data_IF_277002637837
#
_entry.id   IF_277002637837
#
_cell.length_a   1.000
_cell.length_b   1.000
_cell.length_c   1.000
_cell.angle_alpha   90.00
_cell.angle_beta   90.00
_cell.angle_gamma   90.00
#
_symmetry.space_group_name_H-M   'P 1'
#
loop_
_entity.id
_entity.type
_entity.pdbx_description
1 polymer ?
#
# COMPACT_ATOMS: atom_id res chain seq x y z
N UNK A 1 -4.24 24.76 9.44
CA UNK A 1 -5.19 23.18 9.04
C UNK A 1 -6.77 24.52 9.07
N UNK A 2 -7.35 24.21 7.57
CA UNK A 2 -8.79 24.06 7.43
C UNK A 2 -9.41 23.24 8.52
N UNK A 3 -10.11 23.63 9.60
CA UNK A 3 -10.49 22.74 10.68
C UNK A 3 -12.13 22.21 9.79
N UNK A 4 -13.46 22.92 8.92
CA UNK A 4 -13.94 22.56 8.11
C UNK A 4 -14.00 21.31 7.59
N UNK A 5 -12.46 21.52 6.61
CA UNK A 5 -12.49 20.19 5.28
C UNK A 5 -11.51 18.66 6.35
N UNK A 6 -11.12 19.07 7.12
CA UNK A 6 -10.35 18.36 8.33
C UNK A 6 -11.80 17.85 8.51
N UNK A 7 -12.65 18.01 9.37
CA UNK A 7 -13.79 17.65 9.79
C UNK A 7 -14.27 16.64 8.77
N UNK A 8 -14.63 17.19 7.50
CA UNK A 8 -15.09 16.63 6.27
C UNK A 8 -14.45 15.29 5.59
N UNK A 9 -13.21 15.35 5.40
CA UNK A 9 -12.56 14.07 5.27
C UNK A 9 -12.27 12.69 6.39
N UNK A 10 -12.22 13.53 7.62
CA UNK A 10 -12.45 12.47 8.55
C UNK A 10 -13.93 11.95 8.96
N UNK A 11 -14.64 12.17 8.27
CA UNK A 11 -15.99 12.18 8.19
C UNK A 11 -16.47 10.81 7.15
N UNK A 12 -15.68 11.54 6.11
CA UNK A 12 -15.90 10.20 5.00
C UNK A 12 -15.05 9.06 4.97
N UNK A 13 -13.65 9.52 5.37
CA UNK A 13 -13.16 8.47 5.81
C UNK A 13 -13.73 7.22 6.68
N UNK A 14 -14.60 7.92 7.73
CA UNK A 14 -15.18 7.00 9.08
C UNK A 14 -16.52 6.35 8.29
N UNK A 15 -16.93 7.26 7.29
CA UNK A 15 -17.94 6.69 6.60
C UNK A 15 -18.22 5.32 5.80
N UNK A 16 -16.76 5.06 4.70
CA UNK A 16 -16.13 4.40 3.75
C UNK A 16 -15.37 3.02 4.85
N UNK A 17 -15.11 3.29 5.82
CA UNK A 17 -14.60 2.31 6.63
C UNK A 17 -15.67 1.43 7.25
N UNK A 18 -16.63 2.29 7.76
CA UNK A 18 -18.05 1.74 8.21
C UNK A 18 -19.08 1.00 7.47
N UNK A 19 -18.59 1.24 6.30
CA UNK A 19 -19.36 0.72 5.04
C UNK A 19 -18.71 -0.54 3.99
N UNK A 20 -17.14 -0.90 4.57
CA UNK A 20 -16.48 -1.68 4.25
C UNK A 20 -17.08 -2.88 5.51
N UNK A 21 -17.62 -2.55 6.39
CA UNK A 21 -17.59 -3.49 7.67
C UNK A 21 -18.66 -4.17 7.68
N UNK A 22 -19.64 -3.42 6.94
CA UNK A 22 -20.80 -4.00 6.86
C UNK A 22 -21.45 -5.07 5.26
N UNK A 23 -20.29 -4.72 4.37
CA UNK A 23 -20.88 -5.63 3.02
C UNK A 23 -19.84 -6.50 2.46
N UNK A 24 -19.63 -8.00 2.99
CA UNK A 24 -18.13 -8.63 2.50
C UNK A 24 -17.75 -8.66 0.94
N UNK A 25 -19.29 -8.54 0.53
CA UNK A 25 -18.61 -8.73 -1.21
C UNK A 25 -18.68 -7.20 -2.19
N UNK A 26 -18.13 -6.14 -1.61
CA UNK A 26 -18.02 -4.96 -1.98
C UNK A 26 -16.70 -4.42 -1.53
N UNK A 27 -15.97 -4.59 -0.64
CA UNK A 27 -14.90 -4.25 -0.30
C UNK A 27 -13.40 -3.66 -1.27
N UNK A 28 -13.91 -4.00 -2.45
CA UNK A 28 -12.92 -3.69 -3.62
C UNK A 28 -13.84 -2.11 -4.00
N UNK A 29 -14.78 -1.48 -3.17
CA UNK A 29 -15.02 -0.03 -4.01
C UNK A 29 -14.80 0.59 -2.79
N UNK A 30 -14.29 2.22 -3.57
CA UNK A 30 -14.27 3.58 -2.63
C UNK A 30 -12.44 3.25 -1.89
N UNK A 31 -11.78 2.21 -2.57
CA UNK A 31 -10.66 2.12 -1.57
C UNK A 31 -9.29 3.29 -2.53
N UNK A 32 -9.81 3.39 -3.69
CA UNK A 32 -8.75 4.86 -3.86
C UNK A 32 -9.12 6.26 -3.50
N UNK A 33 -10.96 6.39 -3.27
CA UNK A 33 -10.97 7.51 -2.61
C UNK A 33 -10.84 7.41 -1.15
N UNK A 34 -10.62 6.63 -0.51
CA UNK A 34 -10.14 6.10 0.69
C UNK A 34 -8.90 6.91 0.79
N UNK A 35 -7.99 5.79 -0.05
CA UNK A 35 -6.29 6.09 0.01
C UNK A 35 -6.14 7.91 -0.67
N UNK A 36 -6.95 8.64 -1.13
CA UNK A 36 -6.57 9.88 -1.60
C UNK A 36 -7.18 11.21 -0.04
N UNK A 37 -8.17 9.99 0.87
CA UNK A 37 -8.24 10.99 2.04
C UNK A 37 -7.48 10.76 3.40
N UNK A 38 -6.95 9.60 2.84
CA UNK A 38 -5.84 9.05 3.90
C UNK A 38 -4.57 9.69 3.83
N UNK A 39 -4.05 10.09 2.38
CA UNK A 39 -2.84 10.98 1.79
C UNK A 39 -3.26 12.45 2.38
N UNK A 40 -4.41 12.83 2.38
CA UNK A 40 -5.11 14.31 2.56
C UNK A 40 -4.66 14.80 4.31
N UNK A 41 -5.16 13.22 4.99
CA UNK A 41 -5.08 13.38 6.02
C UNK A 41 -3.46 13.41 7.12
N UNK A 42 -2.67 12.66 5.98
CA UNK A 42 -0.91 12.89 6.60
C UNK A 42 -0.24 14.03 5.57
N UNK A 43 -0.79 14.57 4.37
CA UNK A 43 -0.28 16.02 4.43
C UNK A 43 -0.57 17.43 4.29
N UNK A 44 -1.79 17.29 5.35
CA UNK A 44 -2.64 18.37 6.06
C UNK A 44 -2.71 18.67 7.53
N UNK A 45 -1.61 17.69 8.00
CA UNK A 45 -1.89 17.08 9.31
C UNK A 45 -3.38 17.22 10.17
N UNK A 46 -4.27 16.74 9.42
CA UNK A 46 -5.68 16.22 9.85
C UNK A 46 -5.85 15.57 10.78
N UNK A 47 -5.25 14.55 11.14
CA UNK A 47 -5.48 13.76 12.64
C UNK A 47 -4.80 14.61 13.49
N UNK A 48 -4.56 15.63 13.24
CA UNK A 48 -3.96 16.30 14.97
C UNK A 48 -5.46 16.94 15.53
N UNK A 49 -6.60 16.82 14.65
CA UNK A 49 -7.98 17.08 15.32
C UNK A 49 -8.89 15.82 16.87
N UNK A 50 -7.57 14.81 16.72
CA UNK A 50 -8.05 13.95 17.81
C UNK A 50 -6.87 13.17 17.81
N UNK A 51 -5.65 13.12 17.47
CA UNK A 51 -4.58 12.27 17.63
C UNK A 51 -3.42 13.01 17.94
N UNK A 52 -2.72 11.98 18.50
CA UNK A 52 -1.28 12.86 19.04
C UNK A 52 -0.02 12.65 17.54
N UNK A 53 -0.27 11.47 17.01
CA UNK A 53 0.56 11.11 15.86
C UNK A 53 -0.36 10.38 14.67
N UNK A 54 0.18 10.59 13.52
CA UNK A 54 -0.45 10.31 12.24
C UNK A 54 -0.39 8.51 12.59
N UNK A 55 0.76 7.77 13.37
CA UNK A 55 0.30 6.70 13.25
C UNK A 55 -0.58 6.23 14.28
N UNK A 56 -0.87 6.94 15.41
CA UNK A 56 -1.99 6.87 16.00
C UNK A 56 -3.20 7.08 15.25
N UNK A 57 -3.41 7.46 14.56
CA UNK A 57 -4.44 8.16 13.44
C UNK A 57 -4.29 7.04 13.22
N UNK A 58 -3.67 5.79 12.42
CA UNK A 58 -4.38 4.84 11.42
C UNK A 58 -3.98 3.80 12.28
N UNK A 59 -3.72 3.49 13.48
CA UNK A 59 -3.76 2.52 14.46
C UNK A 59 -5.14 2.44 14.65
N UNK A 60 -5.66 3.72 15.06
CA UNK A 60 -7.10 3.80 15.55
C UNK A 60 -8.24 3.40 14.22
N UNK A 61 -8.09 3.60 13.04
CA UNK A 61 -8.52 3.67 11.57
C UNK A 61 -8.93 2.25 11.37
N UNK A 62 -7.83 1.60 11.51
CA UNK A 62 -7.38 0.08 10.84
C UNK A 62 -6.73 -0.61 12.18
N UNK A 63 -7.63 -1.33 12.81
CA UNK A 63 -6.65 -1.74 13.86
C UNK A 63 -6.58 -3.62 13.64
N UNK A 64 -6.90 -3.87 12.51
CA UNK A 64 -6.60 -5.04 12.20
C UNK A 64 -5.27 -5.12 11.24
N UNK A 65 -5.12 -3.92 10.27
CA UNK A 65 -4.40 -3.63 9.37
C UNK A 65 -3.69 -2.73 8.82
N UNK A 66 -2.73 -2.29 9.83
CA UNK A 66 -2.33 -0.46 8.97
C UNK A 66 -2.19 -0.49 8.01
N UNK A 67 -1.05 -1.55 7.58
CA UNK A 67 -0.28 -2.45 6.11
C UNK A 67 -1.41 -1.62 5.11
N UNK A 68 -3.03 -1.82 5.21
CA UNK A 68 -3.95 -1.58 4.39
C UNK A 68 -3.90 -0.37 4.04
N UNK A 69 -4.04 0.06 5.06
CA UNK A 69 -3.62 2.44 4.74
C UNK A 69 -2.61 2.62 4.26
N UNK A 70 -1.60 1.70 4.41
CA UNK A 70 -0.29 2.04 3.44
C UNK A 70 -0.13 1.67 2.16
N UNK A 71 -0.86 0.55 1.87
CA UNK A 71 -1.29 0.14 0.87
C UNK A 71 -2.31 1.27 -0.21
N UNK A 72 -3.35 1.81 0.24
CA UNK A 72 -4.11 2.54 -0.12
C UNK A 72 -3.67 4.14 -0.42
N UNK A 73 -2.75 4.26 0.70
CA UNK A 73 -2.06 5.60 0.33
C UNK A 73 -0.85 5.51 -0.87
N UNK A 74 -0.22 4.48 -1.07
CA UNK A 74 0.78 4.15 -2.26
C UNK A 74 -0.39 4.30 -3.19
N UNK A 75 -1.32 3.72 -3.47
CA UNK A 75 -2.22 3.82 -4.36
C UNK A 75 -2.45 5.13 -5.25
N UNK A 76 -2.88 6.21 -4.16
CA UNK A 76 -2.98 7.67 -4.33
C UNK A 76 -2.07 7.91 -4.86
N UNK A 77 -0.51 8.30 -3.75
CA UNK A 77 0.26 8.99 -4.00
C UNK A 77 1.04 8.64 -5.59
N UNK A 78 1.17 7.16 -6.15
CA UNK A 78 1.53 7.15 -7.55
C UNK A 78 0.81 6.93 -8.66
N UNK A 79 -0.46 6.81 -8.53
CA UNK A 79 -1.46 7.07 -9.61
C UNK A 79 -2.90 7.87 -9.47
N UNK A 80 -2.16 9.00 -8.68
CA UNK A 80 -2.85 10.15 -8.32
C UNK A 80 -3.32 10.99 -9.77
N UNK A 81 -2.48 10.60 -10.90
CA UNK A 81 -2.65 11.03 -12.51
C UNK A 81 -3.76 10.44 -13.13
N UNK A 82 -4.53 9.17 -12.58
CA UNK A 82 -5.63 8.29 -12.76
C UNK A 82 -6.69 8.98 -12.43
N UNK A 83 -7.71 9.11 -13.15
CA UNK A 83 -9.21 9.42 -12.50
C UNK A 83 -9.36 8.42 -11.55
N UNK A 84 -9.89 8.49 -10.00
CA UNK A 84 -10.70 7.64 -9.12
C UNK A 84 -11.46 6.31 -9.75
N UNK A 85 -12.15 6.76 -10.89
CA UNK A 85 -13.30 6.15 -10.41
C UNK A 85 -12.37 4.40 -11.72
N UNK A 86 -11.53 5.18 -12.71
CA UNK A 86 -10.93 4.26 -13.52
C UNK A 86 -9.84 3.58 -12.32
N UNK A 87 -9.18 4.54 -11.86
CA UNK A 87 -8.64 3.41 -10.41
C UNK A 87 -9.90 2.34 -9.79
N UNK A 88 -10.33 2.35 -9.45
CA UNK A 88 -12.00 2.17 -8.86
C UNK A 88 -12.02 0.47 -9.73
N UNK A 89 -12.28 0.65 -11.04
CA UNK A 89 -12.67 -0.10 -11.59
C UNK A 89 -11.40 -1.13 -12.32
N UNK A 90 -10.56 -1.07 -12.01
CA UNK A 90 -9.50 -2.24 -11.57
C UNK A 90 -9.27 -2.92 -10.98
N UNK A 91 -10.39 -2.59 -9.71
CA UNK A 91 -10.05 -3.21 -8.39
C UNK A 91 -8.88 -3.41 -7.70
N UNK A 92 -8.54 -3.50 -6.37
CA UNK A 92 -7.44 -2.93 -4.96
C UNK A 92 -6.35 -3.57 -5.83
N UNK A 93 -6.32 -5.11 -6.17
CA UNK A 93 -5.25 -5.58 -6.31
C UNK A 93 -4.45 -5.52 -7.49
N UNK A 94 -5.21 -4.65 -8.35
CA UNK A 94 -4.48 -4.38 -9.59
C UNK A 94 -3.84 -3.19 -9.64
N UNK A 95 -4.57 -2.23 -8.73
CA UNK A 95 -4.39 -0.77 -8.61
C UNK A 95 -3.09 -1.22 -8.03
N UNK A 96 -2.64 -1.73 -7.08
CA UNK A 96 -1.29 -2.07 -5.83
C UNK A 96 -0.62 -2.58 -6.78
N UNK A 97 -0.55 -3.12 -7.77
CA UNK A 97 0.20 -3.80 -8.68
C UNK A 97 0.80 -2.85 -9.46
N UNK A 98 -0.01 -1.64 -10.15
CA UNK A 98 0.43 -0.73 -10.84
C UNK A 98 0.89 0.26 -10.29
N UNK A 99 0.26 0.21 -9.09
CA UNK A 99 1.32 1.38 -7.91
C UNK A 99 2.79 0.99 -7.94
N UNK A 100 3.50 0.04 -7.42
CA UNK A 100 4.32 -0.79 -7.77
C UNK A 100 5.52 -0.11 -9.22
N UNK A 101 4.82 -0.13 -9.78
CA UNK A 101 5.47 -0.17 -11.23
C UNK A 101 5.65 2.08 -11.25
N UNK A 102 4.70 2.47 -11.12
CA UNK A 102 4.94 3.80 -10.71
C UNK A 102 5.03 4.35 -9.88
N UNK A 103 5.48 3.76 -8.75
CA UNK A 103 6.50 3.93 -8.05
C UNK A 103 8.10 3.95 -8.37
N UNK A 104 8.54 2.74 -8.91
CA UNK A 104 9.54 2.20 -9.51
C UNK A 104 9.82 3.54 -10.77
N UNK A 105 9.22 3.84 -11.45
CA UNK A 105 9.43 4.46 -12.81
C UNK A 105 9.29 6.25 -12.63
N UNK A 106 8.37 6.49 -11.58
CA UNK A 106 7.95 8.13 -10.79
C UNK A 106 7.72 8.86 -11.93
N UNK A 107 7.86 10.02 -12.47
CA UNK A 107 7.57 10.48 -13.55
C UNK A 107 7.40 10.20 -14.97
N UNK A 108 8.70 8.72 -15.23
CA UNK A 108 8.27 7.96 -16.62
C UNK A 108 7.36 7.04 -16.79
N UNK A 109 6.19 7.07 -15.60
CA UNK A 109 5.42 6.21 -15.93
C UNK A 109 4.55 6.44 -16.69
N UNK A 110 4.18 5.42 -17.35
CA UNK A 110 3.56 5.41 -18.60
C UNK A 110 2.28 4.78 -18.29
N UNK A 111 1.41 5.68 -17.76
CA UNK A 111 0.01 5.33 -16.98
C UNK A 111 -0.70 4.53 -18.23
N UNK A 112 -0.79 5.02 -19.20
CA UNK A 112 -1.35 4.73 -20.62
C UNK A 112 -1.85 3.18 -20.84
N UNK A 113 -0.39 2.99 -21.14
CA UNK A 113 0.64 0.92 -21.37
C UNK A 113 0.12 0.13 -20.70
N UNK A 114 0.12 0.78 -18.62
CA UNK A 114 -0.29 -0.11 -17.63
C UNK A 114 -1.66 -0.33 -17.35
N UNK A 115 -2.32 0.69 -17.77
CA UNK A 115 -4.16 0.72 -17.34
C UNK A 115 -4.32 -0.04 -18.36
N UNK A 116 -3.55 -0.13 -19.42
CA UNK A 116 -4.52 -1.12 -20.67
C UNK A 116 -4.76 -2.53 -20.65
N UNK A 117 -3.23 -2.83 -19.90
CA UNK A 117 -3.15 -4.04 -19.66
C UNK A 117 -3.74 -4.42 -18.22
N UNK A 118 -3.77 -3.92 -17.50
CA UNK A 118 -4.77 -3.69 -16.07
C UNK A 118 -6.06 -4.20 -16.61
N UNK A 119 -6.59 -3.37 -17.83
CA UNK A 119 -7.77 -4.15 -17.86
C UNK A 119 -8.13 -5.35 -18.43
N UNK A 120 -7.23 -5.49 -19.66
CA UNK A 120 -7.10 -6.91 -19.99
C UNK A 120 -6.68 -8.14 -19.62
N UNK A 121 -5.60 -7.93 -18.45
CA UNK A 121 -5.52 -9.10 -18.22
C UNK A 121 -5.96 -9.33 -17.03
N UNK A 122 -6.14 -10.68 -16.24
CA UNK A 122 -6.84 -10.91 -15.00
C UNK A 122 -5.58 -10.48 -13.86
N UNK A 123 -5.75 -10.55 -12.49
CA UNK A 123 -4.92 -9.96 -11.64
C UNK A 123 -3.62 -11.11 -11.43
N UNK A 124 -3.56 -12.48 -11.95
CA UNK A 124 -2.31 -12.84 -12.19
C UNK A 124 -1.42 -12.88 -12.94
N UNK A 125 -2.18 -12.38 -14.61
CA UNK A 125 -1.28 -12.14 -15.39
C UNK A 125 -0.40 -10.87 -15.36
N UNK A 126 -1.42 -9.80 -15.09
CA UNK A 126 -0.78 -8.14 -14.80
C UNK A 126 -0.01 -8.76 -13.31
N UNK A 127 0.14 -9.38 -12.37
CA UNK A 127 1.20 -9.60 -11.31
C UNK A 127 2.53 -9.85 -12.24
N UNK A 128 2.24 -11.27 -12.54
CA UNK A 128 3.49 -11.67 -13.61
C UNK A 128 3.59 -11.11 -14.47
N UNK A 129 3.24 -9.85 -15.83
CA UNK A 129 3.57 -8.59 -16.25
C UNK A 129 4.49 -7.82 -15.46
N UNK A 130 4.16 -7.26 -14.08
CA UNK A 130 4.73 -6.74 -13.35
C UNK A 130 5.78 -7.08 -12.48
N UNK A 131 6.01 -8.84 -12.30
CA UNK A 131 7.32 -9.41 -11.76
C UNK A 131 8.35 -9.38 -13.46
N UNK A 132 8.01 -9.75 -14.51
CA UNK A 132 9.13 -9.69 -15.29
C UNK A 132 9.44 -8.08 -15.89
N UNK A 133 8.85 -7.13 -16.11
CA UNK A 133 8.88 -5.86 -16.12
C UNK A 133 10.31 -5.76 -14.93
N UNK A 134 10.61 -6.31 -13.88
CA UNK A 134 11.10 -6.16 -12.61
C UNK A 134 12.76 -6.87 -12.79
N UNK A 135 11.96 -8.08 -13.32
CA UNK A 135 13.38 -8.96 -12.73
C UNK A 135 13.71 -9.24 -14.35
N UNK A 136 13.28 -9.08 -15.19
CA UNK A 136 13.63 -8.95 -16.86
C UNK A 136 13.10 -10.95 -17.26
N UNK A 137 12.77 -11.48 -15.80
CA UNK A 137 12.71 -13.27 -16.00
C UNK A 137 10.97 -13.36 -15.97
N UNK A 138 10.76 -15.47 -15.86
CA UNK A 138 9.62 -15.49 -16.19
C UNK A 138 9.18 -15.67 -14.81
N UNK A 139 7.77 -15.60 -14.27
CA UNK A 139 7.01 -15.40 -13.10
C UNK A 139 7.26 -16.53 -12.39
N UNK A 140 8.36 -16.79 -11.37
CA UNK A 140 8.46 -17.87 -9.83
C UNK A 140 7.54 -17.70 -9.15
N UNK A 141 6.55 -18.77 -8.69
CA UNK A 141 5.37 -18.65 -8.41
C UNK A 141 6.38 -18.36 -6.79
N UNK A 142 5.69 -17.59 -6.04
CA UNK A 142 5.61 -17.66 -4.15
C UNK A 142 4.71 -16.77 -3.47
N UNK A 143 5.00 -18.16 -2.25
CA UNK A 143 3.30 -17.60 -1.25
C UNK A 143 3.94 -16.88 -0.27
N UNK A 144 3.58 -15.71 0.03
CA UNK A 144 3.64 -14.63 1.34
C UNK A 144 3.72 -15.91 2.88
N UNK A 145 4.54 -15.71 3.32
CA UNK A 145 4.08 -16.69 4.34
C UNK A 145 4.74 -15.56 5.54
N UNK A 146 3.18 -15.33 6.59
CA UNK A 146 3.31 -14.53 7.81
C UNK A 146 3.09 -15.24 8.81
N UNK A 147 4.35 -14.89 9.71
CA UNK A 147 4.70 -15.25 11.05
C UNK A 147 4.95 -14.25 12.20
N UNK A 148 4.19 -14.28 13.41
CA UNK A 148 4.32 -13.46 14.14
C UNK A 148 5.59 -13.75 15.39
N UNK A 149 6.02 -13.12 15.55
CA UNK A 149 7.23 -13.03 16.51
C UNK A 149 7.09 -12.49 18.07
N UNK A 150 7.18 -13.65 18.76
CA UNK A 150 7.07 -12.94 20.15
C UNK A 150 8.23 -12.06 20.72
N UNK A 151 8.13 -10.96 21.54
CA UNK A 151 9.00 -9.85 21.48
C UNK A 151 10.58 -10.50 22.64
N UNK A 152 9.57 -12.05 23.57
CA UNK A 152 11.33 -12.70 23.76
C UNK A 152 12.27 -12.91 22.40
N UNK A 153 11.33 -13.05 21.01
CA UNK A 153 12.46 -13.34 19.74
C UNK A 153 12.88 -12.31 19.41
N UNK A 154 12.52 -10.71 19.44
CA UNK A 154 13.07 -9.52 18.66
C UNK A 154 14.47 -9.67 18.80
N UNK A 155 15.37 -10.39 19.84
CA UNK A 155 17.24 -10.34 20.08
C UNK A 155 17.43 -10.97 19.06
N UNK A 156 16.88 -12.30 18.90
CA UNK A 156 17.33 -13.29 18.28
C UNK A 156 17.30 -12.70 16.47
N UNK A 157 16.54 -12.55 16.28
CA UNK A 157 15.87 -11.98 15.26
C UNK A 157 17.01 -10.20 14.38
N UNK A 158 16.98 -9.49 15.46
CA UNK A 158 18.25 -8.77 15.19
C UNK A 158 19.58 -9.03 15.33
N UNK A 159 19.89 -10.05 15.70
CA UNK A 159 21.33 -10.84 15.58
C UNK A 159 21.46 -11.14 14.57
N UNK A 160 20.57 -12.33 14.06
CA UNK A 160 20.51 -12.90 12.60
C UNK A 160 20.50 -11.72 11.41
N UNK A 161 19.79 -10.60 11.22
CA UNK A 161 19.75 -9.71 10.37
C UNK A 161 20.87 -9.01 10.83
N UNK A 162 21.79 -8.63 11.88
CA UNK A 162 23.09 -8.06 12.17
C UNK A 162 24.35 -8.77 10.97
N UNK A 163 23.95 -9.91 11.35
CA UNK A 163 25.22 -11.03 10.70
C UNK A 163 24.80 -11.01 9.31
N UNK A 164 23.96 -11.33 8.63
CA UNK A 164 23.22 -11.08 7.62
C UNK A 164 23.79 -9.74 7.07
N UNK A 165 23.21 -8.54 7.62
CA UNK A 165 24.08 -7.28 7.05
C UNK A 165 25.35 -7.15 6.98
N UNK A 166 26.29 -8.09 7.49
CA UNK A 166 27.87 -8.07 7.24
C UNK A 166 28.11 -8.93 6.24
N UNK A 167 27.64 -9.86 6.00
CA UNK A 167 27.63 -10.92 5.04
C UNK A 167 27.58 -10.48 4.00
N UNK A 168 26.27 -9.32 3.88
CA UNK A 168 25.82 -8.90 2.56
C UNK A 168 26.58 -7.32 2.03
N UNK A 169 27.27 -7.14 3.25
CA UNK A 169 28.04 -5.62 2.89
C UNK A 169 26.99 -4.72 3.30
N UNK A 170 27.24 -3.57 4.39
CA UNK A 170 26.45 -2.62 5.18
C UNK A 170 25.73 -1.97 4.26
N UNK A 171 26.14 -1.67 2.59
CA UNK A 171 24.84 -0.88 1.54
C UNK A 171 23.72 -1.67 1.38
N UNK A 172 23.24 -2.91 1.75
CA UNK A 172 22.59 -4.17 1.50
C UNK A 172 21.09 -3.49 2.57
N UNK A 173 19.67 -3.22 1.74
CA UNK A 173 19.03 -2.93 2.91
C UNK A 173 18.26 -4.36 3.61
N UNK A 174 17.45 -3.84 5.17
CA UNK A 174 17.29 -4.69 6.10
C UNK A 174 16.33 -6.26 5.13
N UNK A 175 15.31 -5.72 3.74
CA UNK A 175 14.62 -6.64 2.93
C UNK A 175 15.87 -7.45 2.83
N UNK A 176 16.72 -7.36 1.82
CA UNK A 176 17.73 -8.38 1.15
C UNK A 176 18.26 -9.13 2.62
N UNK A 177 18.86 -8.52 3.57
CA UNK A 177 19.36 -9.46 4.82
C UNK A 177 18.03 -10.48 5.65
N UNK A 178 16.71 -10.15 4.66
CA UNK A 178 15.55 -10.99 5.15
C UNK A 178 15.69 -12.49 4.03
N UNK A 179 16.38 -12.06 2.76
CA UNK A 179 16.46 -13.32 1.77
C UNK A 179 17.85 -14.20 2.29
N UNK A 180 18.85 -13.67 2.79
CA UNK A 180 19.46 -14.69 3.35
C UNK A 180 19.14 -15.81 4.75
#
# INVERSE_FOLDING_TARGET
MDKTRAQQVLARIDAILRWEQGVDQQKDQRFAELGKHLCEVRDRDYWRLGYTSFEGFLEAKFPDSRRKAYYLMSIHDHLHQIPTLEIESLGWSKALELAKVAKSEGRHFDSATWLHKAKEKTKQELKEEVYKYFTGGEYEPYEMVYFKLFESQLPVVEKALYVASRMAGTERSRGYCLEL
#
